data_IF_992313833460
#
_entry.id   IF_992313833460
#
_cell.length_a   1.000
_cell.length_b   1.000
_cell.length_c   1.000
_cell.angle_alpha   90.00
_cell.angle_beta   90.00
_cell.angle_gamma   90.00
#
_symmetry.space_group_name_H-M   'P 1'
#
loop_
_entity.id
_entity.type
_entity.pdbx_description
1 polymer ?
#
# COMPACT_ATOMS: atom_id res chain seq x y z
N UNK A 1 11.72 -12.67 -22.83
CA UNK A 1 10.36 -11.85 -22.52
C UNK A 1 9.65 -11.27 -23.87
N UNK A 2 7.84 -11.69 -23.72
CA UNK A 2 7.20 -11.15 -24.89
C UNK A 2 6.47 -9.91 -24.65
N UNK A 3 6.33 -9.08 -25.74
CA UNK A 3 5.56 -7.73 -25.75
C UNK A 3 3.84 -7.65 -24.98
N UNK A 4 3.33 -8.76 -24.66
CA UNK A 4 2.44 -9.58 -24.06
C UNK A 4 2.44 -9.30 -21.99
N UNK A 5 3.95 -10.07 -21.96
CA UNK A 5 4.14 -10.13 -20.63
C UNK A 5 3.94 -8.34 -20.32
N UNK A 6 5.09 -7.80 -20.67
CA UNK A 6 5.45 -6.04 -20.81
C UNK A 6 4.54 -5.37 -20.46
N UNK A 7 3.00 -5.35 -21.24
CA UNK A 7 1.80 -4.82 -21.24
C UNK A 7 1.51 -5.23 -19.55
N UNK A 8 1.13 -6.78 -19.43
CA UNK A 8 0.62 -7.25 -18.30
C UNK A 8 1.29 -6.54 -17.18
N UNK A 9 2.88 -6.61 -16.93
CA UNK A 9 3.31 -5.84 -15.94
C UNK A 9 3.21 -4.28 -15.90
N UNK A 10 3.21 -3.69 -16.68
CA UNK A 10 2.96 -2.52 -16.59
C UNK A 10 1.16 -2.31 -15.98
N UNK A 11 0.56 -3.18 -16.75
CA UNK A 11 -1.24 -3.15 -16.28
C UNK A 11 -1.00 -3.13 -14.92
N UNK A 12 -0.43 -4.22 -14.18
CA UNK A 12 -0.24 -4.70 -12.52
C UNK A 12 0.05 -3.84 -12.24
N UNK A 13 1.34 -2.97 -12.54
CA UNK A 13 1.76 -2.02 -11.80
C UNK A 13 1.24 -0.71 -11.71
N UNK A 14 0.47 -0.86 -12.74
CA UNK A 14 -0.49 0.58 -12.90
C UNK A 14 -2.18 0.22 -12.27
N UNK A 15 -2.16 -1.11 -11.78
CA UNK A 15 -3.53 -1.56 -10.68
C UNK A 15 -2.82 -1.29 -9.32
N UNK A 16 -1.54 -2.02 -9.25
CA UNK A 16 -0.99 -2.33 -7.64
C UNK A 16 0.09 -1.67 -7.53
N UNK A 17 0.81 -0.72 -8.43
CA UNK A 17 1.66 -0.25 -8.13
C UNK A 17 2.74 -1.36 -8.56
N UNK A 18 4.06 -0.48 -8.76
CA UNK A 18 5.24 -1.19 -9.40
C UNK A 18 5.63 -2.58 -8.66
N UNK A 19 5.63 -3.00 -9.33
CA UNK A 19 5.87 -4.68 -9.03
C UNK A 19 7.22 -4.57 -7.70
N UNK A 20 6.69 -5.37 -6.79
CA UNK A 20 7.97 -4.48 -5.58
C UNK A 20 7.60 -4.05 -4.65
N UNK A 21 6.09 -3.24 -4.78
CA UNK A 21 5.51 -2.32 -3.88
C UNK A 21 4.12 -3.10 -3.13
N UNK A 22 4.13 -4.43 -3.75
CA UNK A 22 3.13 -5.20 -2.79
C UNK A 22 3.29 -5.61 -2.09
N UNK A 23 4.49 -6.43 -1.51
CA UNK A 23 4.87 -7.11 -0.78
C UNK A 23 5.08 -6.07 0.49
N UNK A 24 3.92 -5.12 1.23
CA UNK A 24 3.85 -5.10 2.50
C UNK A 24 2.82 -5.65 2.96
N UNK A 25 3.17 -5.95 4.42
CA UNK A 25 2.37 -7.18 5.04
C UNK A 25 1.79 -6.61 6.35
N UNK A 26 0.56 -6.90 6.96
CA UNK A 26 0.37 -6.44 8.64
C UNK A 26 1.18 -7.31 9.06
N UNK A 27 1.82 -5.61 9.99
CA UNK A 27 3.14 -6.10 10.98
C UNK A 27 3.79 -4.93 10.28
N UNK A 28 4.47 -4.47 9.11
CA UNK A 28 5.48 -3.53 8.45
C UNK A 28 5.41 -2.33 9.22
N UNK A 29 6.13 -1.99 9.39
CA UNK A 29 6.38 -0.25 9.73
C UNK A 29 6.80 0.65 8.73
N UNK A 30 6.00 1.74 7.99
CA UNK A 30 6.55 1.89 6.87
C UNK A 30 6.44 3.69 6.84
N UNK A 31 7.22 4.43 6.23
CA UNK A 31 6.91 5.71 6.35
C UNK A 31 6.25 6.33 4.92
N UNK A 32 4.98 6.88 5.04
CA UNK A 32 3.89 7.39 4.47
C UNK A 32 3.47 8.98 4.52
N UNK A 33 2.93 9.38 3.34
CA UNK A 33 2.44 10.52 3.13
C UNK A 33 0.95 10.66 3.50
N UNK A 34 0.74 11.32 4.77
CA UNK A 34 -0.72 11.33 5.21
C UNK A 34 -1.88 12.23 4.20
N UNK A 35 -2.47 11.20 3.88
CA UNK A 35 -3.71 11.42 2.92
C UNK A 35 -4.53 12.40 3.13
N UNK A 36 -4.90 12.89 4.71
CA UNK A 36 -5.51 14.06 5.41
C UNK A 36 -4.59 15.39 4.91
N UNK A 37 -3.37 15.46 5.16
CA UNK A 37 -2.30 16.11 5.34
C UNK A 37 -1.32 16.37 4.33
N UNK A 38 -1.84 16.19 2.82
CA UNK A 38 -1.02 16.22 2.22
C UNK A 38 -0.49 17.41 1.33
N UNK A 39 -0.86 18.54 1.65
CA UNK A 39 0.40 20.11 1.77
C UNK A 39 1.35 20.27 2.60
N UNK A 40 1.24 18.85 3.97
CA UNK A 40 2.27 18.82 4.58
C UNK A 40 3.57 18.25 3.88
N UNK A 41 4.57 17.98 3.35
CA UNK A 41 5.56 17.74 2.94
C UNK A 41 6.20 16.47 3.79
N UNK A 42 5.58 16.61 5.48
CA UNK A 42 5.69 15.36 6.26
C UNK A 42 5.32 14.38 5.95
N UNK A 43 6.15 13.47 6.26
CA UNK A 43 6.21 11.95 6.23
C UNK A 43 5.81 11.78 7.43
N UNK A 44 4.88 10.60 7.61
CA UNK A 44 4.76 9.92 8.75
C UNK A 44 5.25 8.50 9.01
N UNK A 45 5.21 7.56 9.98
CA UNK A 45 5.57 6.73 10.74
C UNK A 45 4.34 6.07 10.88
N UNK A 46 4.15 4.99 10.44
CA UNK A 46 3.23 3.87 11.34
C UNK A 46 3.39 2.51 11.07
N UNK A 47 2.28 1.53 11.89
CA UNK A 47 2.71 0.24 11.45
C UNK A 47 0.94 -0.09 10.47
N UNK A 48 1.34 -0.99 9.85
CA UNK A 48 0.20 -1.67 8.90
C UNK A 48 -0.21 -2.59 9.59
N UNK A 49 -1.40 -2.78 10.17
CA UNK A 49 -2.23 -3.32 11.00
C UNK A 49 -3.03 -4.32 9.79
N UNK A 50 -3.44 -3.65 8.53
CA UNK A 50 -4.42 -4.35 7.64
C UNK A 50 -4.03 -4.38 6.76
N UNK A 51 -4.00 -5.41 5.76
CA UNK A 51 -3.87 -5.44 3.78
C UNK A 51 -4.93 -5.83 3.77
N UNK A 52 -5.70 -4.90 2.67
CA UNK A 52 -6.34 -5.32 1.97
C UNK A 52 -5.95 -5.36 0.50
N UNK A 53 -5.97 -6.29 0.15
CA UNK A 53 -5.44 -7.10 -0.98
C UNK A 53 -6.81 -7.19 -2.34
N UNK A 54 -6.34 -6.74 -3.66
CA UNK A 54 -7.29 -6.52 -4.51
C UNK A 54 -8.14 -7.67 -4.91
N UNK A 55 -9.06 -7.98 -4.76
CA UNK A 55 -10.05 -9.05 -5.49
C UNK A 55 -11.27 -8.61 -6.27
N UNK A 56 -11.80 -9.52 -7.15
CA UNK A 56 -12.20 -8.81 -8.22
C UNK A 56 -13.45 -8.44 -6.96
N UNK A 57 -13.95 -6.99 -7.22
CA UNK A 57 -15.10 -6.63 -6.16
C UNK A 57 -15.97 -7.11 -6.32
N UNK A 58 -16.27 -7.54 -4.95
CA UNK A 58 -17.56 -8.61 -4.79
C UNK A 58 -19.27 -8.42 -5.16
N UNK A 59 -18.94 -7.29 -5.84
CA UNK A 59 -20.03 -6.76 -6.89
C UNK A 59 -19.51 -6.17 -7.67
N UNK A 60 -19.73 -6.88 -9.03
CA UNK A 60 -19.91 -5.65 -10.00
C UNK A 60 -18.21 -5.05 -11.26
N UNK A 61 -17.73 -6.32 -10.83
CA UNK A 61 -16.25 -6.34 -12.19
C UNK A 61 -15.31 -5.08 -11.67
N UNK A 62 -15.72 -4.39 -10.97
CA UNK A 62 -14.24 -3.23 -10.64
C UNK A 62 -13.36 -3.66 -9.78
N UNK A 63 -11.72 -3.69 -10.24
CA UNK A 63 -10.96 -4.00 -9.35
C UNK A 63 -10.39 -2.46 -8.99
N UNK A 64 -10.63 -3.10 -7.32
CA UNK A 64 -10.18 -1.95 -6.10
C UNK A 64 -8.62 -2.18 -5.49
N UNK A 65 -7.74 -0.84 -5.90
CA UNK A 65 -6.35 -1.10 -5.49
C UNK A 65 -5.88 -1.59 -4.14
N UNK A 66 -4.92 -1.89 -4.05
CA UNK A 66 -4.32 -2.56 -2.39
C UNK A 66 -4.63 -1.30 -1.64
N UNK A 67 -5.35 -1.63 -0.76
CA UNK A 67 -5.39 -0.59 0.35
C UNK A 67 -4.36 -1.18 2.16
N UNK A 68 -4.06 -0.24 2.68
CA UNK A 68 -3.51 -0.60 3.76
C UNK A 68 -3.76 -0.12 4.75
N UNK A 69 -4.49 -0.41 6.02
CA UNK A 69 -4.88 0.42 7.11
C UNK A 69 -3.10 0.22 7.96
N UNK A 70 -3.05 1.76 8.44
CA UNK A 70 -1.57 2.32 8.98
C UNK A 70 -2.38 2.57 10.75
N UNK A 71 -1.69 2.04 11.48
CA UNK A 71 -1.50 2.72 13.03
C UNK A 71 -0.63 3.63 12.75
N UNK A 72 -0.87 5.31 13.14
CA UNK A 72 0.44 6.12 13.64
C UNK A 72 0.88 5.82 14.78
N UNK A 73 2.37 6.13 14.49
CA UNK A 73 3.23 5.98 15.69
C UNK A 73 3.11 6.26 17.17
N UNK A 74 2.47 7.56 16.86
CA UNK A 74 2.25 8.68 17.73
C UNK A 74 1.09 8.69 18.40
N UNK A 75 -0.10 7.30 18.22
CA UNK A 75 -1.24 7.14 18.69
C UNK A 75 -2.16 7.74 17.34
N UNK A 76 -3.33 7.62 17.57
CA UNK A 76 -4.62 7.56 17.00
C UNK A 76 -5.69 6.78 16.16
N UNK A 77 -6.35 7.07 15.53
CA UNK A 77 -7.04 6.26 14.57
C UNK A 77 -6.62 5.91 13.15
N UNK A 78 -6.40 4.45 12.89
CA UNK A 78 -5.82 3.91 11.69
C UNK A 78 -6.75 4.79 10.71
N UNK A 79 -5.56 4.76 9.45
CA UNK A 79 -5.74 5.74 8.84
C UNK A 79 -5.56 4.54 7.03
N UNK A 80 -6.50 4.50 6.31
CA UNK A 80 -6.42 4.00 4.88
C UNK A 80 -5.37 4.74 4.26
N UNK A 81 -4.29 4.17 3.63
CA UNK A 81 -3.15 4.68 2.57
C UNK A 81 -3.39 4.00 1.35
N UNK A 82 -2.83 3.90 0.46
CA UNK A 82 -2.15 3.46 -0.98
C UNK A 82 -1.00 3.03 -0.98
N UNK A 83 -0.12 2.02 -1.95
CA UNK A 83 0.95 1.79 -2.20
C UNK A 83 1.43 3.02 -2.53
N UNK A 84 0.93 4.08 -3.36
CA UNK A 84 1.07 5.09 -4.13
C UNK A 84 1.62 5.86 -2.68
N UNK A 85 1.21 6.19 -1.62
CA UNK A 85 1.28 7.10 -0.52
C UNK A 85 2.44 6.25 0.44
N UNK A 86 3.11 5.39 0.44
CA UNK A 86 3.74 4.23 0.82
C UNK A 86 5.41 5.35 0.12
N UNK A 87 6.06 5.60 1.18
CA UNK A 87 7.66 6.64 0.40
C UNK A 87 8.65 5.22 1.09
N UNK A 88 8.94 4.47 1.82
CA UNK A 88 9.62 4.23 2.64
C UNK A 88 9.10 2.30 3.42
N UNK A 89 9.87 1.07 3.27
CA UNK A 89 9.91 0.62 4.41
C UNK A 89 10.90 0.94 5.25
N UNK A 90 10.55 1.03 6.89
CA UNK A 90 11.07 1.24 7.66
C UNK A 90 11.62 -0.63 8.56
N UNK A 91 10.41 -1.23 8.57
CA UNK A 91 10.90 -2.55 8.80
C UNK A 91 9.68 -3.33 8.53
N UNK A 92 10.01 -4.69 8.33
CA UNK A 92 9.37 -5.69 8.27
C UNK A 92 8.96 -6.17 9.52
N UNK A 93 7.44 -6.81 9.40
CA UNK A 93 6.87 -7.35 10.61
C UNK A 93 7.83 -8.72 10.91
N UNK A 94 8.26 -8.65 11.91
CA UNK A 94 9.12 -10.12 12.75
C UNK A 94 8.29 -11.29 12.33
N UNK A 95 8.78 -11.95 11.23
CA UNK A 95 8.74 -13.57 11.01
C UNK A 95 7.88 -14.19 12.02
N UNK A 96 6.70 -14.48 12.12
CA UNK A 96 6.37 -15.56 13.19
C UNK A 96 6.91 -16.82 13.47
#
# INVERSE_FOLDING_TARGET
>A
MTNEEQQKREREAALYGPAGQADYEAGDIVKYLDPHNRQSDKLQQGKLIFVRAPGEGVRGGVVHPTSFYVLPRFGGFPIVIYASDIVELVSRAADK
#
